data_IF_332365508425
#
_entry.id   IF_332365508425
#
_cell.length_a   1.000
_cell.length_b   1.000
_cell.length_c   1.000
_cell.angle_alpha   90.00
_cell.angle_beta   90.00
_cell.angle_gamma   90.00
#
_symmetry.space_group_name_H-M   'P 1'
#
loop_
_entity.id
_entity.type
_entity.pdbx_description
1 polymer ?
#
# COMPACT_ATOMS: atom_id res chain seq x y z
N UNK A 1 -10.95 2.48 -11.65
CA UNK A 1 -10.10 3.03 -10.90
C UNK A 1 -9.18 2.55 -11.46
N UNK A 2 -8.35 0.97 -11.72
CA UNK A 2 -6.89 0.80 -12.13
C UNK A 2 -6.71 1.87 -13.67
N UNK A 3 -7.52 2.03 -14.47
CA UNK A 3 -7.88 2.66 -15.93
C UNK A 3 -7.04 3.46 -15.69
N UNK A 4 -7.59 4.44 -14.63
CA UNK A 4 -7.23 6.22 -14.17
C UNK A 4 -5.24 5.94 -14.20
N UNK A 5 -4.88 4.90 -13.60
CA UNK A 5 -3.85 4.70 -13.12
C UNK A 5 -2.60 4.79 -14.27
N UNK A 6 -3.54 3.64 -15.12
CA UNK A 6 -2.83 2.80 -16.38
C UNK A 6 -2.51 4.05 -17.15
N UNK A 7 -3.62 5.22 -17.21
CA UNK A 7 -3.57 6.47 -18.34
C UNK A 7 -1.85 7.00 -17.78
N UNK A 8 -2.15 7.67 -16.61
CA UNK A 8 -1.05 8.30 -16.38
C UNK A 8 0.28 7.78 -16.14
N UNK A 9 0.45 6.26 -16.13
CA UNK A 9 1.72 4.92 -16.31
C UNK A 9 2.49 5.71 -18.14
N UNK A 10 1.21 5.09 -18.79
CA UNK A 10 1.41 5.21 -20.22
C UNK A 10 1.82 6.38 -20.60
N UNK A 11 1.42 7.62 -20.13
CA UNK A 11 1.88 9.07 -20.18
C UNK A 11 3.18 9.43 -19.87
N UNK A 12 3.81 8.38 -18.56
CA UNK A 12 4.84 8.62 -18.71
C UNK A 12 5.21 9.80 -17.26
N UNK A 13 4.10 10.18 -16.58
CA UNK A 13 4.33 10.57 -16.00
C UNK A 13 4.72 10.45 -14.68
N UNK A 14 4.51 8.91 -14.29
CA UNK A 14 5.40 8.41 -13.03
C UNK A 14 5.52 6.58 -13.59
N UNK A 15 6.41 6.29 -12.94
CA UNK A 15 7.01 4.86 -13.10
C UNK A 15 6.26 4.25 -11.95
N UNK A 16 5.89 4.66 -10.73
CA UNK A 16 5.57 4.06 -9.41
C UNK A 16 4.18 4.69 -8.76
N UNK A 17 3.18 4.52 -8.24
CA UNK A 17 2.51 5.03 -6.94
C UNK A 17 2.43 4.83 -5.50
N UNK A 18 2.30 6.11 -5.07
CA UNK A 18 2.19 6.03 -3.58
C UNK A 18 0.58 5.73 -3.22
N UNK A 19 0.49 4.91 -2.94
CA UNK A 19 -0.82 4.01 -2.45
C UNK A 19 -1.00 4.17 -0.60
N UNK A 20 -1.27 5.80 -0.49
CA UNK A 20 -2.22 6.28 1.25
C UNK A 20 -2.88 5.55 1.43
N UNK A 21 -3.04 6.02 2.92
CA UNK A 21 -4.21 5.40 3.09
C UNK A 21 -4.48 3.92 3.21
N UNK A 22 -6.17 3.43 3.15
CA UNK A 22 -6.86 1.96 3.31
C UNK A 22 -6.70 1.22 4.64
N UNK A 23 -5.89 2.29 5.93
CA UNK A 23 -6.49 1.84 7.15
C UNK A 23 -7.87 1.96 8.08
N UNK A 24 -8.21 3.24 7.51
CA UNK A 24 -9.68 3.46 8.07
C UNK A 24 -11.43 2.88 7.32
N UNK A 25 -10.96 1.55 7.28
CA UNK A 25 -12.33 0.60 6.43
C UNK A 25 -13.69 0.96 7.36
N UNK A 26 -14.70 1.59 6.97
CA UNK A 26 -15.62 2.10 8.15
C UNK A 26 -16.10 0.13 8.80
N UNK A 27 -16.44 0.55 9.68
CA UNK A 27 -16.66 -0.75 10.10
C UNK A 27 -18.58 -1.41 9.95
N UNK A 28 -19.34 -0.57 9.68
CA UNK A 28 -20.60 -0.69 9.11
C UNK A 28 -20.76 -0.65 7.25
N UNK A 29 -19.33 -0.82 6.86
CA UNK A 29 -19.17 -1.12 5.10
C UNK A 29 -20.17 -2.14 4.66
N UNK A 30 -20.73 -2.02 3.67
CA UNK A 30 -21.43 -2.82 2.79
C UNK A 30 -20.25 -3.40 1.77
N UNK A 31 -19.67 -3.80 1.65
CA UNK A 31 -18.97 -4.16 0.05
C UNK A 31 -19.66 -4.87 -0.83
N UNK A 32 -19.64 -5.03 -1.93
CA UNK A 32 -19.80 -5.26 -3.18
C UNK A 32 -20.61 -7.06 -3.22
N UNK A 33 -19.20 -7.62 -2.50
CA UNK A 33 -19.15 -9.13 -2.46
C UNK A 33 -19.90 -9.45 -1.25
N UNK A 34 -20.59 -8.54 -0.03
CA UNK A 34 -21.71 -9.13 0.52
C UNK A 34 -20.98 -9.03 1.92
N UNK A 35 -19.24 -8.68 2.11
CA UNK A 35 -18.93 -9.00 3.21
C UNK A 35 -18.99 -7.38 3.70
N UNK A 36 -18.76 -7.61 5.76
CA UNK A 36 -19.01 -6.30 6.30
C UNK A 36 -17.54 -5.45 6.19
N UNK A 37 -18.07 -4.32 6.71
CA UNK A 37 -16.38 -3.64 6.84
C UNK A 37 -15.76 -4.17 7.88
N UNK A 38 -16.24 -5.06 9.04
CA UNK A 38 -15.25 -5.78 10.23
C UNK A 38 -14.50 -6.61 9.29
N UNK A 39 -14.87 -7.58 8.34
CA UNK A 39 -14.27 -8.57 7.71
C UNK A 39 -13.39 -7.75 6.90
N UNK A 40 -13.36 -7.01 6.29
CA UNK A 40 -12.56 -6.23 4.97
C UNK A 40 -11.74 -5.07 5.15
N UNK A 41 -12.18 -4.88 7.02
CA UNK A 41 -11.26 -3.80 7.40
C UNK A 41 -9.71 -4.02 7.22
N UNK A 42 -8.88 -5.48 7.29
CA UNK A 42 -7.71 -5.26 7.31
C UNK A 42 -7.46 -5.77 5.89
N UNK A 43 -8.09 -6.76 5.11
CA UNK A 43 -7.98 -7.71 3.57
C UNK A 43 -7.88 -5.89 2.58
N UNK A 44 -8.57 -4.71 2.96
CA UNK A 44 -8.68 -3.95 2.02
C UNK A 44 -7.40 -3.31 1.66
N UNK A 45 -6.67 -3.44 2.49
CA UNK A 45 -5.51 -2.57 2.48
C UNK A 45 -4.29 -3.52 0.96
N UNK A 46 -4.87 -5.14 1.29
CA UNK A 46 -4.02 -6.06 0.56
C UNK A 46 -4.44 -5.56 -0.75
N UNK A 47 -5.76 -5.76 -1.05
CA UNK A 47 -6.63 -5.59 -2.40
C UNK A 47 -6.28 -4.24 -2.94
N UNK A 48 -5.93 -3.03 -2.16
CA UNK A 48 -5.90 -1.77 -2.84
C UNK A 48 -4.22 -2.04 -3.35
N UNK A 49 -3.53 -2.40 -2.38
CA UNK A 49 -2.08 -2.65 -2.93
C UNK A 49 -1.92 -2.96 -4.46
N UNK A 50 -2.81 -4.65 -4.17
CA UNK A 50 -2.42 -5.49 -5.70
C UNK A 50 -3.05 -4.70 -6.86
N UNK A 51 -4.37 -3.64 -6.45
CA UNK A 51 -4.52 -3.10 -7.42
C UNK A 51 -3.81 -1.96 -8.22
N UNK A 52 -3.44 -1.22 -7.26
CA UNK A 52 -2.43 -0.63 -7.23
C UNK A 52 -0.98 -1.35 -8.04
N UNK A 53 -0.34 -2.03 -7.10
CA UNK A 53 0.70 -2.95 -7.98
C UNK A 53 0.44 -3.56 -9.69
N UNK A 54 -0.60 -4.24 -9.65
CA UNK A 54 -0.62 -4.30 -10.85
C UNK A 54 -1.79 -3.11 -11.99
N UNK A 55 -1.56 -1.83 -11.31
CA UNK A 55 -2.42 -1.07 -12.70
C UNK A 55 -0.64 -0.40 -13.14
N UNK A 56 0.44 -0.57 -12.51
CA UNK A 56 1.77 0.41 -12.43
C UNK A 56 2.20 -0.77 -13.25
N UNK A 57 2.32 -1.57 -13.46
CA UNK A 57 2.77 -3.00 -14.00
C UNK A 57 2.56 -3.10 -15.36
N UNK A 58 0.97 -3.15 -15.57
CA UNK A 58 0.66 -2.95 -16.74
C UNK A 58 0.70 -1.84 -17.73
N UNK A 59 0.79 -0.75 -16.79
CA UNK A 59 0.83 0.79 -17.34
C UNK A 59 2.68 1.48 -17.88
N UNK A 60 3.18 0.60 -17.46
CA UNK A 60 4.79 0.48 -17.26
C UNK A 60 5.13 -0.42 -18.49
N UNK A 61 4.59 -1.67 -18.73
CA UNK A 61 5.17 -2.74 -19.00
C UNK A 61 6.04 -3.30 -18.52
N UNK A 62 6.52 -3.16 -16.97
CA UNK A 62 7.44 -3.72 -16.20
C UNK A 62 6.70 -4.29 -15.03
N UNK A 63 7.50 -4.76 -13.88
CA UNK A 63 7.13 -5.05 -12.64
C UNK A 63 6.38 -4.13 -11.59
N UNK A 64 5.22 -4.29 -11.44
CA UNK A 64 4.62 -3.23 -10.55
C UNK A 64 5.65 -3.02 -9.13
N UNK A 65 5.48 -1.58 -8.80
CA UNK A 65 5.91 -0.91 -7.75
C UNK A 65 5.13 -0.23 -7.16
N UNK A 66 4.93 -0.52 -6.17
CA UNK A 66 3.91 0.87 -5.00
C UNK A 66 5.14 1.48 -4.13
N UNK A 67 4.26 2.15 -3.28
CA UNK A 67 4.90 2.84 -2.14
C UNK A 67 3.85 3.11 -1.32
N UNK A 68 3.45 2.17 -0.29
CA UNK A 68 2.13 1.61 0.60
C UNK A 68 2.72 2.06 2.19
N UNK A 69 1.58 3.11 2.74
CA UNK A 69 1.35 2.82 4.59
C UNK A 69 0.81 2.00 4.66
N UNK A 70 -0.36 1.72 4.59
CA UNK A 70 -0.86 0.56 5.61
C UNK A 70 -1.05 -0.95 4.40
N UNK A 71 -0.71 -1.20 5.21
CA UNK A 71 -0.50 -3.29 5.50
C UNK A 71 -1.35 -4.10 6.02
N UNK A 72 -1.50 -5.78 5.41
CA UNK A 72 -1.80 -6.67 6.15
C UNK A 72 -1.00 -7.56 5.46
N UNK A 73 -1.30 -8.96 6.59
CA UNK A 73 -1.05 -9.65 5.83
C UNK A 73 -0.75 -10.44 4.09
N UNK A 74 0.46 -10.51 3.74
CA UNK A 74 0.67 -11.04 2.01
C UNK A 74 0.87 -9.61 1.27
N UNK A 75 1.09 -8.46 2.58
CA UNK A 75 1.09 -6.80 1.35
C UNK A 75 2.90 -7.12 0.85
N UNK A 76 3.70 -7.65 1.34
CA UNK A 76 4.85 -8.29 1.03
C UNK A 76 5.22 -8.58 -0.30
N UNK A 77 4.46 -8.90 -1.23
CA UNK A 77 4.47 -9.61 -2.57
C UNK A 77 4.44 -8.37 -3.51
N UNK A 78 3.84 -6.91 -2.95
CA UNK A 78 3.45 -5.93 -3.66
C UNK A 78 4.85 -4.57 -2.70
N UNK A 79 5.91 -4.50 -3.48
CA UNK A 79 6.66 -3.58 -2.80
C UNK A 79 6.86 -2.82 -3.54
N UNK A 80 7.21 -1.20 -2.47
CA UNK A 80 7.55 -0.81 -1.18
C UNK A 80 6.28 -0.30 -0.05
N UNK A 81 6.59 -0.84 1.27
CA UNK A 81 6.16 0.08 2.35
C UNK A 81 6.79 1.44 2.72
N UNK A 82 6.38 2.16 3.36
CA UNK A 82 7.23 3.34 4.20
C UNK A 82 6.47 3.90 5.32
N UNK A 83 6.92 3.97 6.15
CA UNK A 83 6.86 4.36 7.55
C UNK A 83 5.71 5.11 7.73
N UNK A 84 5.10 5.86 7.40
CA UNK A 84 3.58 6.76 7.50
C UNK A 84 4.39 8.29 7.61
N UNK A 85 3.97 8.95 8.94
CA UNK A 85 4.16 10.78 8.59
C UNK A 85 4.77 11.20 9.78
N UNK A 86 6.19 10.64 9.96
CA UNK A 86 7.13 11.05 11.37
C UNK A 86 7.08 12.43 11.33
N UNK A 87 7.45 13.36 12.78
CA UNK A 87 7.87 14.40 12.53
C UNK A 87 9.12 15.07 12.15
N UNK A 88 9.77 16.21 11.86
CA UNK A 88 11.06 16.65 11.64
C UNK A 88 11.82 16.60 13.00
N UNK A 89 12.29 15.50 13.85
CA UNK A 89 12.33 15.31 15.72
C UNK A 89 13.48 13.74 15.30
N UNK A 90 14.23 13.88 16.24
CA UNK A 90 15.78 12.83 16.84
C UNK A 90 14.58 11.89 17.42
N UNK A 91 13.74 11.83 18.01
CA UNK A 91 12.90 10.94 18.87
C UNK A 91 12.02 10.27 17.85
N UNK A 92 11.60 10.59 16.03
CA UNK A 92 10.83 10.38 15.44
C UNK A 92 11.78 9.47 14.55
N UNK A 93 12.86 9.66 14.25
CA UNK A 93 14.10 8.88 13.76
C UNK A 93 14.40 7.54 14.25
N UNK A 94 14.25 7.78 15.93
CA UNK A 94 14.34 6.18 16.11
C UNK A 94 12.86 5.45 16.31
N UNK A 95 11.29 6.02 15.84
CA UNK A 95 10.46 5.25 16.14
C UNK A 95 10.23 4.88 14.22
N UNK A 96 10.72 5.05 13.79
CA UNK A 96 10.86 4.47 12.43
C UNK A 96 11.91 3.78 11.93
N UNK A 97 12.79 3.59 12.91
CA UNK A 97 14.30 2.87 13.04
C UNK A 97 13.10 1.46 13.37
N UNK A 98 12.73 1.69 14.44
CA UNK A 98 11.66 0.67 15.17
C UNK A 98 10.43 0.07 14.11
N UNK A 99 10.28 0.87 13.32
CA UNK A 99 8.98 0.40 12.92
C UNK A 99 9.64 -0.69 11.33
N UNK A 100 10.75 -0.27 10.61
CA UNK A 100 11.09 -0.39 9.57
C UNK A 100 12.32 -2.03 10.06
N UNK A 101 12.65 -2.23 11.41
CA UNK A 101 13.38 -3.36 11.95
C UNK A 101 11.84 -4.36 12.53
N UNK A 102 10.68 -3.83 12.78
CA UNK A 102 9.48 -4.56 13.14
C UNK A 102 9.03 -5.26 12.17
N UNK A 103 8.69 -4.28 10.78
CA UNK A 103 7.80 -4.80 9.56
C UNK A 103 8.77 -5.85 8.62
N UNK A 104 10.17 -5.66 8.83
CA UNK A 104 11.50 -6.12 8.67
C UNK A 104 10.87 -8.06 9.04
N UNK A 105 10.97 -7.83 10.50
CA UNK A 105 10.67 -8.76 11.02
C UNK A 105 9.68 -9.84 10.57
N UNK A 106 8.54 -9.37 10.34
CA UNK A 106 7.08 -9.22 10.01
C UNK A 106 7.05 -10.03 8.54
N UNK A 107 8.47 -9.70 7.46
CA UNK A 107 8.00 -10.48 6.31
C UNK A 107 8.55 -9.68 5.21
N UNK A 108 8.17 -8.20 5.19
CA UNK A 108 8.38 -7.20 4.50
C UNK A 108 9.77 -6.91 4.36
N UNK A 109 10.56 -7.40 2.90
CA UNK A 109 11.98 -6.90 3.16
C UNK A 109 12.30 -5.56 2.42
N UNK A 110 11.06 -4.86 2.25
CA UNK A 110 11.68 -3.38 1.69
C UNK A 110 10.97 -2.67 2.08
N UNK A 111 11.36 -1.63 3.16
CA UNK A 111 10.70 -0.88 4.05
C UNK A 111 11.56 0.77 3.60
#
# INVERSE_FOLDING_TARGET
WKDKIIQFMKAGCFSIIMSDFGEDVPFDACYHNGRSGQEMHNLYQLLYQKASFEAVAEGTGHRGLVNARSGTAGMQRYPICWSGDPNCEWEDMLTDLRAGLSIGLSGVPFW
#
